data_IF_403459320169
#
_entry.id   IF_403459320169
#
_cell.length_a   1.000
_cell.length_b   1.000
_cell.length_c   1.000
_cell.angle_alpha   90.00
_cell.angle_beta   90.00
_cell.angle_gamma   90.00
#
_symmetry.space_group_name_H-M   'P 1'
#
loop_
_entity.id
_entity.type
_entity.pdbx_description
1 polymer ?
#
# COMPACT_ATOMS: atom_id res chain seq x y z
N UNK A 1 0.86 14.76 8.87
CA UNK A 1 0.56 14.56 7.24
C UNK A 1 1.54 13.14 6.72
N UNK A 2 0.18 12.68 6.42
CA UNK A 2 0.96 11.10 6.47
C UNK A 2 1.44 10.56 4.61
N UNK A 3 0.61 11.85 3.94
CA UNK A 3 0.63 11.70 2.54
C UNK A 3 1.85 11.30 2.22
N UNK A 4 2.97 12.41 2.75
CA UNK A 4 4.56 12.04 1.78
C UNK A 4 5.38 11.26 2.14
N UNK A 5 5.17 10.51 3.40
CA UNK A 5 5.58 9.28 4.25
C UNK A 5 5.05 7.68 3.46
N UNK A 6 3.79 7.70 3.09
CA UNK A 6 3.34 6.74 2.56
C UNK A 6 3.00 6.71 1.07
N UNK A 7 3.24 7.84 0.11
CA UNK A 7 3.71 8.16 -1.05
C UNK A 7 5.26 7.31 -1.40
N UNK A 8 6.02 7.93 -0.41
CA UNK A 8 7.40 7.51 -0.59
C UNK A 8 7.46 6.11 -0.29
N UNK A 9 6.83 5.41 0.72
CA UNK A 9 6.91 3.79 0.88
C UNK A 9 6.22 3.36 -1.12
N UNK A 10 5.37 3.94 -1.21
CA UNK A 10 4.73 2.91 -2.79
C UNK A 10 5.81 3.35 -3.32
N UNK A 11 7.00 4.48 -3.76
CA UNK A 11 8.11 4.63 -4.97
C UNK A 11 9.01 3.18 -4.58
N UNK A 12 9.42 3.03 -3.12
CA UNK A 12 10.43 2.22 -2.36
C UNK A 12 10.13 0.46 -2.96
N UNK A 13 8.61 0.36 -2.56
CA UNK A 13 7.70 -0.92 -3.09
C UNK A 13 8.65 -1.33 -4.68
N UNK A 14 8.05 -0.18 -5.12
CA UNK A 14 7.73 -0.33 -6.64
C UNK A 14 8.74 -0.35 -7.53
N UNK A 15 10.12 0.55 -7.31
CA UNK A 15 11.20 0.32 -7.93
C UNK A 15 11.83 -0.52 -7.89
N UNK A 16 11.85 -1.67 -7.39
CA UNK A 16 12.52 -3.10 -7.19
C UNK A 16 11.50 -4.28 -8.59
N UNK A 17 10.68 -3.73 -8.11
CA UNK A 17 9.48 -4.67 -9.59
C UNK A 17 10.18 -3.70 -10.62
N UNK A 18 9.94 -2.24 -10.74
CA UNK A 18 10.13 -1.83 -12.22
C UNK A 18 11.39 -2.17 -12.46
N UNK A 19 12.56 -2.45 -11.87
CA UNK A 19 14.08 -3.14 -12.49
C UNK A 19 13.65 -3.95 -12.79
N UNK A 20 12.86 -5.41 -11.94
CA UNK A 20 13.37 -7.05 -12.64
C UNK A 20 12.20 -7.13 -13.62
N UNK A 21 11.56 -5.54 -14.51
CA UNK A 21 10.47 -6.04 -15.24
C UNK A 21 11.03 -4.70 -16.35
N UNK A 22 12.25 -4.40 -16.29
CA UNK A 22 12.87 -3.35 -17.51
C UNK A 22 12.90 -4.48 -18.46
N UNK A 23 12.65 -3.72 -19.67
CA UNK A 23 12.04 -3.83 -20.92
C UNK A 23 14.06 -4.37 -21.56
N UNK A 24 14.23 -5.08 -22.30
CA UNK A 24 15.82 -5.20 -22.62
C UNK A 24 16.42 -3.92 -23.99
N UNK A 25 15.48 -2.88 -24.57
CA UNK A 25 15.57 -1.90 -25.27
C UNK A 25 16.02 -0.71 -24.37
N UNK A 26 15.23 -0.55 -22.79
CA UNK A 26 15.68 0.36 -22.04
C UNK A 26 16.46 -0.08 -20.93
N UNK A 27 17.24 0.97 -21.11
CA UNK A 27 18.80 1.12 -19.76
C UNK A 27 18.06 1.08 -18.17
N UNK A 28 17.06 2.09 -17.89
CA UNK A 28 15.78 1.29 -16.67
C UNK A 28 14.57 2.27 -16.84
N UNK A 29 13.87 1.61 -15.99
CA UNK A 29 12.45 1.97 -16.03
C UNK A 29 11.97 2.73 -14.08
N UNK A 30 12.04 3.50 -14.06
CA UNK A 30 11.90 3.97 -12.55
C UNK A 30 10.03 4.82 -12.27
N UNK A 31 9.98 4.84 -10.98
CA UNK A 31 8.39 5.69 -10.49
C UNK A 31 9.24 7.35 -10.04
N UNK A 32 8.84 8.10 -10.52
CA UNK A 32 9.79 9.64 -10.19
C UNK A 32 8.75 10.37 -9.36
N UNK A 33 7.43 10.17 -9.37
CA UNK A 33 6.29 11.09 -8.62
C UNK A 33 4.96 10.62 -8.70
N UNK A 34 4.99 9.72 -7.13
CA UNK A 34 3.31 9.25 -7.28
C UNK A 34 3.13 10.05 -5.93
N UNK A 35 1.66 10.47 -5.63
CA UNK A 35 0.65 10.99 -4.80
C UNK A 35 -0.32 9.98 -4.30
N UNK A 36 -0.93 9.77 -3.11
CA UNK A 36 -2.08 9.64 -2.93
C UNK A 36 -3.18 9.97 -3.15
N UNK A 37 -2.66 11.46 -3.23
CA UNK A 37 -3.79 12.70 -3.54
C UNK A 37 -4.57 13.00 -1.94
N UNK A 38 -5.58 13.93 -2.14
CA UNK A 38 -5.74 14.64 -0.78
C UNK A 38 -6.92 14.12 -0.87
N UNK A 39 -7.57 12.84 -0.98
CA UNK A 39 -8.86 12.75 -0.75
C UNK A 39 -8.71 11.67 0.29
N UNK A 40 -8.87 11.75 1.39
CA UNK A 40 -8.46 10.19 2.64
C UNK A 40 -9.63 9.30 2.26
N UNK A 41 -9.00 7.93 2.27
CA UNK A 41 -9.71 6.32 2.37
C UNK A 41 -11.24 6.57 3.37
N UNK A 42 -12.24 6.14 2.52
CA UNK A 42 -13.55 6.30 3.77
C UNK A 42 -13.81 5.04 3.98
N UNK A 43 -14.14 4.47 5.40
CA UNK A 43 -14.18 3.20 5.46
C UNK A 43 -15.74 3.32 6.11
N UNK A 44 -16.32 2.62 5.40
CA UNK A 44 -17.79 2.10 5.73
C UNK A 44 -18.32 1.28 6.89
N UNK A 45 -17.77 0.12 7.44
CA UNK A 45 -17.71 -0.48 8.33
C UNK A 45 -16.60 -1.21 8.38
N UNK A 46 -16.41 -1.38 9.93
CA UNK A 46 -15.76 -2.60 10.49
C UNK A 46 -15.98 -3.83 11.15
N UNK A 47 -16.21 -4.78 10.77
CA UNK A 47 -16.32 -6.50 11.42
C UNK A 47 -15.22 -7.08 12.28
N UNK A 48 -15.15 -6.99 13.41
CA UNK A 48 -14.42 -7.45 14.62
C UNK A 48 -14.72 -9.00 14.79
N UNK A 49 -13.86 -10.14 14.49
CA UNK A 49 -13.52 -11.54 15.35
C UNK A 49 -13.52 -11.57 16.44
N UNK A 50 -14.47 -11.97 17.12
CA UNK A 50 -14.05 -11.99 18.33
C UNK A 50 -13.92 -13.82 18.73
N UNK A 51 -14.84 -14.51 17.94
CA UNK A 51 -14.92 -15.91 18.08
C UNK A 51 -13.37 -16.86 17.25
N UNK A 52 -12.55 -15.78 17.38
CA UNK A 52 -11.30 -16.62 17.21
C UNK A 52 -10.60 -17.42 18.07
N UNK A 53 -10.16 -18.29 18.04
CA UNK A 53 -10.26 -19.60 18.98
C UNK A 53 -8.75 -19.16 19.97
N UNK A 54 -7.42 -18.99 18.47
CA UNK A 54 -6.34 -17.90 19.29
C UNK A 54 -6.74 -16.26 19.65
N UNK A 55 -6.44 -16.25 21.33
CA UNK A 55 -7.03 -14.79 21.74
C UNK A 55 -5.45 -13.95 21.39
N UNK A 56 -4.26 -14.63 20.66
CA UNK A 56 -3.21 -13.53 21.03
C UNK A 56 -3.32 -12.35 19.65
N UNK A 57 -4.64 -12.85 18.91
CA UNK A 57 -4.52 -11.96 17.78
C UNK A 57 -5.89 -11.23 17.66
N UNK A 58 -6.17 -10.08 17.10
CA UNK A 58 -7.07 -9.40 17.18
C UNK A 58 -7.56 -9.25 15.48
N UNK A 59 -8.59 -9.65 14.75
CA UNK A 59 -8.64 -10.06 13.49
C UNK A 59 -9.83 -8.61 13.14
N UNK A 60 -9.58 -7.75 12.17
CA UNK A 60 -10.88 -6.90 12.08
C UNK A 60 -10.53 -6.56 10.48
N UNK A 61 -11.85 -7.28 9.82
CA UNK A 61 -12.07 -6.78 8.13
C UNK A 61 -12.63 -5.17 8.32
N UNK A 62 -12.22 -4.27 7.48
CA UNK A 62 -12.11 -2.98 6.77
C UNK A 62 -12.98 -3.55 5.90
N UNK A 63 -14.27 -2.51 5.29
CA UNK A 63 -14.84 -2.21 4.11
C UNK A 63 -15.00 -0.68 3.91
N UNK A 64 -14.66 -0.76 2.34
CA UNK A 64 -14.17 0.69 2.00
C UNK A 64 -15.84 0.80 1.04
#
# INVERSE_FOLDING_TARGET
>A
MFEPSLSRMVIDMVDPILDQNTPGFLDSLRLSTFTLGTKAPRIDGVRTYSELEDRSQIVMDWHA
#
